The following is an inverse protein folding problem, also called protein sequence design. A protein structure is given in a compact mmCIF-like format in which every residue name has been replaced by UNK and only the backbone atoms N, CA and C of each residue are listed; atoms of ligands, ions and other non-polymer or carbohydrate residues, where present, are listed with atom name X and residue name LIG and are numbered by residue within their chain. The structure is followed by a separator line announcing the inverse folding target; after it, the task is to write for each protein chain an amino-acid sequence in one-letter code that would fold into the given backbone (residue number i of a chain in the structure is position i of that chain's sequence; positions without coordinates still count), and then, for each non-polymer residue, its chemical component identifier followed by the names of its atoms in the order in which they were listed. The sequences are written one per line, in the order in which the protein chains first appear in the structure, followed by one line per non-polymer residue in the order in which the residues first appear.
data_IF_552572920533
#
_entry.id   IF_552572920533
#
_cell.length_a   1.000
_cell.length_b   1.000
_cell.length_c   1.000
_cell.angle_alpha   90.00
_cell.angle_beta   90.00
_cell.angle_gamma   90.00
#
_symmetry.space_group_name_H-M   'P 1'
#
loop_
_entity.id
_entity.type
_entity.pdbx_description
1 polymer ?
#
# COMPACT_ATOMS: atom_id res chain seq x y z
N UNK A 1 -15.71 -20.50 -18.88
CA UNK A 1 -15.43 -18.99 -18.92
C UNK A 1 -14.07 -18.74 -17.86
N UNK A 2 -13.55 -18.11 -17.56
CA UNK A 2 -12.79 -17.56 -16.70
C UNK A 2 -13.07 -16.97 -15.44
N UNK A 3 -13.09 -17.29 -14.44
CA UNK A 3 -13.77 -16.69 -13.61
C UNK A 3 -13.15 -15.36 -12.96
N UNK A 4 -13.46 -14.38 -13.05
CA UNK A 4 -13.28 -12.86 -12.39
C UNK A 4 -13.49 -13.04 -11.01
N UNK A 5 -12.10 -13.39 -10.13
CA UNK A 5 -11.73 -13.17 -8.68
C UNK A 5 -11.93 -11.47 -8.19
N UNK A 6 -12.81 -10.84 -7.73
CA UNK A 6 -12.65 -9.39 -7.06
C UNK A 6 -12.30 -9.98 -5.35
N UNK A 7 -11.11 -9.18 -5.36
CA UNK A 7 -11.09 -9.50 -3.37
C UNK A 7 -10.61 -7.97 -3.19
N UNK A 8 -12.06 -7.48 -1.82
CA UNK A 8 -12.46 -6.29 -1.33
C UNK A 8 -11.49 -6.90 0.42
N UNK A 9 -11.69 -5.27 0.77
CA UNK A 9 -11.20 -4.96 1.99
C UNK A 9 -11.23 -4.16 2.61
N UNK A 10 -11.43 -4.00 4.24
CA UNK A 10 -11.90 -2.80 4.67
C UNK A 10 -10.42 -2.18 5.74
N UNK A 11 -10.56 -0.64 5.43
CA UNK A 11 -9.52 -0.53 6.20
C UNK A 11 -10.06 0.65 7.36
N UNK A 12 -9.05 0.16 8.58
CA UNK A 12 -9.50 0.75 9.75
C UNK A 12 -8.31 1.86 10.38
N UNK A 13 -8.29 2.90 11.29
CA UNK A 13 -7.49 3.56 11.78
C UNK A 13 -6.49 2.64 12.78
N UNK A 14 -5.22 3.11 12.57
CA UNK A 14 -4.25 1.97 13.10
C UNK A 14 -4.74 2.45 15.03
N UNK A 15 -4.64 1.01 15.89
CA UNK A 15 -4.42 1.79 17.38
C UNK A 15 -3.70 1.58 17.73
N UNK A 16 -3.28 2.54 18.97
CA UNK A 16 -1.81 2.46 19.76
C UNK A 16 -1.11 1.17 19.74
N UNK A 17 -1.69 0.22 19.86
CA UNK A 17 -0.68 -0.82 19.58
C UNK A 17 -0.57 -1.10 18.01
N UNK A 18 -1.06 -1.03 16.96
CA UNK A 18 -0.58 -0.96 15.82
C UNK A 18 0.25 -0.24 15.76
N UNK A 19 0.39 0.84 16.14
CA UNK A 19 1.88 1.44 15.83
C UNK A 19 2.86 1.38 16.27
N UNK A 20 2.51 1.23 17.66
CA UNK A 20 3.87 0.53 18.92
C UNK A 20 4.49 1.47 18.41
N UNK A 21 6.21 1.27 19.10
CA UNK A 21 7.16 1.95 19.04
C UNK A 21 7.52 3.70 18.14
N UNK A 22 6.21 3.44 16.98
CA UNK A 22 6.06 4.68 16.12
C UNK A 22 5.64 6.24 16.96
N UNK A 23 5.12 5.83 17.37
CA UNK A 23 3.81 6.79 18.16
C UNK A 23 4.31 7.38 19.52
N UNK A 24 5.06 6.64 20.24
CA UNK A 24 5.98 6.60 21.05
C UNK A 24 7.48 7.78 20.18
N UNK A 25 7.69 7.36 19.41
CA UNK A 25 8.34 8.75 18.90
C UNK A 25 8.45 9.40 18.28
N UNK A 26 6.93 9.88 17.64
CA UNK A 26 6.38 11.14 17.22
C UNK A 26 6.17 11.48 18.26
N UNK A 27 5.38 11.23 19.62
CA UNK A 27 4.90 11.95 20.69
C UNK A 27 6.33 12.92 20.68
N UNK A 28 7.19 11.77 21.42
CA UNK A 28 8.56 12.14 21.94
C UNK A 28 9.11 13.42 21.50
N UNK A 29 9.66 13.29 20.22
CA UNK A 29 9.24 14.67 19.41
C UNK A 29 9.11 15.74 19.22
N UNK A 30 7.13 15.57 19.27
CA UNK A 30 6.47 16.67 19.26
C UNK A 30 6.49 16.99 20.43
N UNK A 31 6.74 16.85 21.56
CA UNK A 31 7.03 17.31 23.13
C UNK A 31 8.43 17.59 22.82
N UNK A 32 9.20 17.66 22.72
CA UNK A 32 10.34 18.39 22.37
C UNK A 32 10.61 19.93 21.75
N UNK A 33 9.38 19.67 20.51
CA UNK A 33 9.31 20.91 19.53
C UNK A 33 8.03 21.54 20.15
N UNK A 34 7.33 21.31 21.38
CA UNK A 34 6.21 21.83 21.96
C UNK A 34 5.26 21.55 21.26
N UNK A 35 4.90 21.37 20.51
CA UNK A 35 4.01 20.71 19.42
C UNK A 35 2.79 20.15 19.86
N UNK A 36 1.41 20.32 19.92
CA UNK A 36 0.24 19.77 20.69
C UNK A 36 0.12 18.17 19.85
N UNK A 37 0.38 17.37 19.71
CA UNK A 37 0.55 16.00 19.60
C UNK A 37 -0.12 14.82 20.79
N UNK A 38 -1.14 14.04 19.79
CA UNK A 38 -1.82 13.45 20.70
C UNK A 38 -1.88 11.66 19.77
N UNK A 39 -1.96 10.51 20.19
CA UNK A 39 -2.33 9.09 20.11
C UNK A 39 -3.18 9.29 18.65
N UNK A 40 -4.69 10.05 18.81
CA UNK A 40 -5.62 10.13 17.97
C UNK A 40 -5.05 10.59 16.83
N UNK A 41 -4.18 11.83 16.82
CA UNK A 41 -4.23 12.52 16.07
C UNK A 41 -2.98 12.02 14.85
N UNK A 42 -1.76 10.84 15.36
CA UNK A 42 -0.62 10.05 14.63
C UNK A 42 -1.68 9.53 14.28
N UNK A 43 -2.60 8.77 14.61
CA UNK A 43 -3.36 7.37 14.07
C UNK A 43 -4.47 8.26 12.95
N UNK A 44 -5.19 9.60 13.15
CA UNK A 44 -5.68 9.76 11.53
C UNK A 44 -4.75 10.44 10.68
N UNK A 45 -3.39 11.32 11.35
CA UNK A 45 -2.46 11.35 10.34
C UNK A 45 -2.01 10.24 9.59
N UNK A 46 -2.04 9.16 9.98
CA UNK A 46 -1.20 7.89 9.25
C UNK A 46 -2.64 7.13 8.52
N UNK A 47 -3.74 7.38 8.67
CA UNK A 47 -4.50 7.07 8.24
C UNK A 47 -4.92 7.92 7.01
N UNK A 48 -5.46 9.11 7.07
CA UNK A 48 -5.20 9.98 6.16
C UNK A 48 -4.08 10.26 4.97
N UNK A 49 -3.17 9.70 5.31
CA UNK A 49 -1.46 9.22 4.72
C UNK A 49 -1.63 8.10 3.61
N UNK A 50 -2.25 7.23 4.57
CA UNK A 50 -2.83 5.60 3.84
C UNK A 50 -3.86 6.12 2.45
N UNK A 51 -5.05 6.68 3.11
CA UNK A 51 -5.91 7.06 2.48
C UNK A 51 -5.86 7.86 0.71
N UNK A 52 -5.20 8.99 1.35
CA UNK A 52 -4.15 9.21 0.06
C UNK A 52 -3.14 8.08 -0.60
N UNK A 53 -2.46 7.64 0.03
CA UNK A 53 -1.42 7.21 -1.37
C UNK A 53 -2.45 5.39 -1.82
N UNK A 54 -3.24 5.27 -1.62
CA UNK A 54 -4.15 3.97 -2.43
C UNK A 54 -4.51 4.54 -3.38
N UNK A 55 -5.19 5.52 -3.48
CA UNK A 55 -5.28 6.17 -4.99
C UNK A 55 -4.51 6.93 -5.79
N UNK A 56 -3.04 6.92 -5.71
CA UNK A 56 -1.92 7.25 -6.02
C UNK A 56 -2.06 6.35 -7.06
N UNK A 57 -1.69 7.21 -8.01
CA UNK A 57 -1.63 6.23 -9.41
C UNK A 57 0.08 6.21 -9.72
N UNK A 58 1.05 6.54 -9.17
CA UNK A 58 2.24 6.70 -9.03
C UNK A 58 2.85 5.29 -7.77
N UNK A 59 1.88 5.27 -6.96
CA UNK A 59 2.26 4.24 -5.79
C UNK A 59 2.08 3.03 -6.32
N UNK A 60 0.55 2.88 -7.09
CA UNK A 60 -0.14 2.04 -8.06
C UNK A 60 0.82 1.09 -9.24
N UNK A 61 1.68 2.48 -9.62
CA UNK A 61 2.59 2.17 -10.79
C UNK A 61 3.94 1.44 -10.33
N UNK A 62 4.62 1.84 -9.07
CA UNK A 62 6.07 1.52 -8.58
C UNK A 62 5.57 0.27 -8.02
N UNK A 63 4.80 -0.19 -7.33
CA UNK A 63 3.80 -1.53 -6.67
C UNK A 63 3.83 -2.71 -7.85
N UNK A 64 3.44 -2.47 -9.03
CA UNK A 64 3.48 -3.03 -10.40
C UNK A 64 4.61 -3.25 -10.89
N UNK A 65 5.71 -2.21 -11.19
CA UNK A 65 7.09 -2.42 -11.84
C UNK A 65 7.94 -3.31 -10.52
N UNK A 66 7.38 -3.04 -9.48
CA UNK A 66 8.56 -3.93 -8.55
C UNK A 66 7.84 -6.02 -8.13
N UNK A 67 6.39 -5.83 -8.58
CA UNK A 67 5.85 -7.28 -8.28
C UNK A 67 6.14 -8.26 -8.97
N UNK A 68 6.10 -9.40 -8.99
CA UNK A 68 6.82 -10.75 -9.48
C UNK A 68 5.58 -11.20 -10.70
N UNK A 69 4.28 -10.69 -10.36
CA UNK A 69 4.00 -11.15 -11.41
C UNK A 69 3.48 -10.16 -12.94
N UNK A 70 3.90 -9.00 -12.48
CA UNK A 70 4.55 -7.84 -13.87
C UNK A 70 5.76 -8.45 -14.35
N UNK A 71 6.65 -9.01 -13.53
CA UNK A 71 8.01 -9.25 -13.80
C UNK A 71 7.75 -10.49 -15.04
N UNK A 72 6.80 -11.56 -14.68
CA UNK A 72 6.36 -13.18 -15.16
C UNK A 72 6.15 -12.39 -16.37
N UNK A 73 4.89 -11.19 -16.45
CA UNK A 73 3.90 -11.04 -17.46
C UNK A 73 4.84 -10.16 -18.75
N UNK A 74 6.04 -9.83 -18.17
CA UNK A 74 7.07 -9.19 -19.48
C UNK A 74 8.05 -9.54 -19.81
N UNK A 75 8.04 -10.49 -19.47
CA UNK A 75 9.43 -11.30 -19.62
C UNK A 75 9.18 -12.27 -21.51
N UNK A 76 10.72 -12.42 -22.17
CA UNK A 76 10.32 -12.03 -23.63
C UNK A 76 9.87 -11.13 -24.30
N UNK A 77 9.09 -10.28 -23.81
CA UNK A 77 8.55 -9.11 -24.57
C UNK A 77 8.97 -7.88 -24.30
N UNK A 78 9.28 -7.29 -25.82
CA UNK A 78 9.77 -6.34 -26.31
C UNK A 78 9.04 -4.69 -25.40
N UNK A 79 9.39 -3.53 -25.78
CA UNK A 79 8.99 -2.33 -24.58
C UNK A 79 7.98 -1.73 -24.96
N UNK A 80 7.21 -2.40 -25.74
CA UNK A 80 6.19 -2.03 -26.20
C UNK A 80 4.90 -2.37 -25.76
N UNK A 81 5.28 -4.16 -25.73
CA UNK A 81 4.33 -4.92 -25.00
C UNK A 81 4.03 -4.86 -23.51
N UNK A 82 5.54 -4.25 -22.64
CA UNK A 82 5.88 -4.55 -21.65
C UNK A 82 4.46 -2.92 -21.22
N UNK A 83 4.79 -2.01 -22.27
CA UNK A 83 3.56 -0.67 -21.68
C UNK A 83 2.31 -0.83 -21.64
N UNK A 84 2.27 -1.41 -22.90
CA UNK A 84 0.92 -1.96 -22.87
C UNK A 84 -0.08 -3.27 -21.98
N UNK A 85 0.85 -4.33 -21.20
CA UNK A 85 0.60 -4.78 -19.95
C UNK A 85 0.88 -4.24 -18.43
N UNK A 86 1.66 -3.12 -18.59
CA UNK A 86 1.76 -2.46 -17.37
C UNK A 86 0.43 -1.11 -17.35
N UNK A 87 -0.05 -0.81 -18.33
CA UNK A 87 -1.33 -0.04 -18.55
C UNK A 87 -2.41 -0.67 -18.28
N UNK A 88 -2.76 -2.31 -18.66
CA UNK A 88 -4.04 -2.79 -18.33
C UNK A 88 -4.07 -3.49 -17.17
N UNK A 89 -2.44 -3.37 -16.52
CA UNK A 89 -2.91 -3.89 -14.89
C UNK A 89 -2.94 -2.62 -13.83
N UNK A 90 -2.94 -1.47 -14.09
CA UNK A 90 -2.87 -0.49 -13.68
C UNK A 90 -4.53 -0.05 -13.99
N UNK A 91 -5.05 -0.28 -15.45
CA UNK A 91 -6.42 0.11 -15.52
C UNK A 91 -7.47 -0.92 -14.77
N UNK A 92 -6.89 -2.42 -14.69
CA UNK A 92 -7.74 -3.26 -14.14
C UNK A 92 -7.92 -3.68 -12.37
N UNK A 93 -6.56 -2.77 -12.02
CA UNK A 93 -6.65 -3.00 -10.14
C UNK A 93 -6.98 -1.48 -9.71
N UNK A 94 -7.71 -0.81 -10.57
CA UNK A 94 -8.63 0.54 -10.68
C UNK A 94 -8.70 1.24 -8.89
N UNK A 95 -9.39 0.50 -7.94
CA UNK A 95 -9.75 0.23 -6.67
C UNK A 95 -10.49 -0.76 -5.63
N UNK A 96 -9.17 -1.73 -5.40
CA UNK A 96 -8.99 -2.75 -4.44
C UNK A 96 -7.37 -2.26 -4.09
N UNK A 97 -6.80 -1.82 -3.72
CA UNK A 97 -5.39 -1.97 -3.49
C UNK A 97 -4.82 -1.84 -1.82
N UNK A 98 -5.82 -2.03 -1.01
CA UNK A 98 -5.40 -2.12 0.68
C UNK A 98 -4.51 -3.88 -0.18
N UNK A 99 -4.73 -4.75 -1.12
CA UNK A 99 -4.34 -6.17 -1.27
C UNK A 99 -3.03 -6.29 -1.17
N UNK A 100 -2.13 -5.06 -1.90
CA UNK A 100 -0.98 -5.72 -2.35
C UNK A 100 0.42 -5.50 -1.50
N UNK A 101 0.04 -4.72 0.03
CA UNK A 101 0.93 -4.75 1.12
C UNK A 101 0.99 -5.64 1.84
N UNK A 102 -0.30 -5.77 2.35
CA UNK A 102 -0.39 -6.66 3.50
C UNK A 102 0.07 -8.10 3.10
N UNK A 103 -0.49 -8.68 2.20
CA UNK A 103 -0.22 -10.49 1.48
C UNK A 103 0.76 -10.60 1.30
N UNK A 104 2.10 -9.53 0.98
CA UNK A 104 3.80 -9.64 0.86
C UNK A 104 4.34 -9.92 2.11
N UNK A 105 3.93 -9.59 2.97
CA UNK A 105 4.14 -9.09 4.70
C UNK A 105 4.31 -10.74 5.01
N UNK A 106 2.89 -10.30 4.72
CA UNK A 106 2.50 -12.32 5.78
C UNK A 106 2.98 -13.66 4.73
N UNK A 107 2.94 -13.55 3.20
CA UNK A 107 4.02 -14.60 2.29
C UNK A 107 5.53 -14.51 3.03
N UNK A 108 6.05 -13.43 3.24
CA UNK A 108 7.26 -13.49 3.26
C UNK A 108 7.72 -13.71 5.30
N UNK A 109 6.76 -14.01 6.28
CA UNK A 109 7.16 -14.47 7.36
C UNK A 109 6.56 -15.42 7.99
N UNK A 110 6.36 -16.39 7.20
CA UNK A 110 5.88 -17.90 7.83
C UNK A 110 6.23 -18.82 7.30
N UNK A 111 6.73 -19.77 7.70
CA UNK A 111 7.83 -20.65 7.26
C UNK A 111 7.11 -21.32 5.31
#
# INVERSE_FOLDING_TARGET
MKEKWTSTAEVVAPTSIDMGKYVNARLNFAQLSKEPLNVDEVSKQLYNSFDRLEFSRNERREFFLQSDEYKRLIEGKNEKAQREILANLLSKYKLSLVLIRIKILICLTTD
#
